data_IF_030862928331
#
_entry.id   IF_030862928331
#
_cell.length_a   1.000
_cell.length_b   1.000
_cell.length_c   1.000
_cell.angle_alpha   90.00
_cell.angle_beta   90.00
_cell.angle_gamma   90.00
#
_symmetry.space_group_name_H-M   'P 1'
#
loop_
_entity.id
_entity.type
_entity.pdbx_description
1 polymer ?
#
# COMPACT_ATOMS: atom_id res chain seq x y z
N UNK A 1 -51.15 6.66 -6.09
CA UNK A 1 -49.89 6.35 -6.81
C UNK A 1 -50.05 5.16 -6.68
N UNK A 2 -49.91 4.48 -7.88
CA UNK A 2 -49.68 2.90 -8.17
C UNK A 2 -48.88 1.97 -7.53
N UNK A 3 -49.47 1.28 -6.85
CA UNK A 3 -48.33 -0.28 -6.00
C UNK A 3 -47.81 -0.78 -6.89
N UNK A 4 -48.07 -1.05 -8.08
CA UNK A 4 -46.87 -1.91 -8.80
C UNK A 4 -45.79 -0.96 -9.19
N UNK A 5 -45.91 0.57 -9.22
CA UNK A 5 -45.19 1.55 -9.62
C UNK A 5 -44.04 1.68 -7.98
N UNK A 6 -44.88 1.92 -6.68
CA UNK A 6 -44.12 1.60 -5.41
C UNK A 6 -42.85 0.81 -5.03
N UNK A 7 -43.62 -0.39 -6.01
CA UNK A 7 -42.75 -1.62 -5.44
C UNK A 7 -41.34 -1.65 -6.81
N UNK A 8 -42.02 -1.24 -7.98
CA UNK A 8 -40.61 -1.25 -9.16
C UNK A 8 -39.66 -0.24 -8.54
N UNK A 9 -40.24 1.20 -8.04
CA UNK A 9 -39.24 2.23 -7.53
C UNK A 9 -38.33 1.39 -6.19
N UNK A 10 -39.35 0.81 -5.30
CA UNK A 10 -38.57 0.59 -4.14
C UNK A 10 -37.02 -0.78 -4.50
N UNK A 11 -37.55 -2.17 -6.03
CA UNK A 11 -36.73 -2.63 -6.22
C UNK A 11 -35.41 -2.21 -6.73
N UNK A 12 -35.45 -1.29 -7.61
CA UNK A 12 -34.78 -0.40 -8.42
C UNK A 12 -33.94 0.71 -7.52
N UNK A 13 -34.26 1.35 -6.32
CA UNK A 13 -33.15 2.46 -5.20
C UNK A 13 -32.66 1.24 -4.68
N UNK A 14 -33.18 -0.28 -4.44
CA UNK A 14 -32.72 -1.26 -3.42
C UNK A 14 -31.46 -1.76 -4.29
N UNK A 15 -31.74 -1.94 -5.85
CA UNK A 15 -30.65 -2.67 -6.92
C UNK A 15 -29.30 -1.49 -6.87
N UNK A 16 -29.38 -0.31 -6.89
CA UNK A 16 -28.97 0.76 -7.00
C UNK A 16 -27.50 0.78 -5.71
N UNK A 17 -28.35 0.59 -4.59
CA UNK A 17 -27.55 0.56 -2.98
C UNK A 17 -27.24 -0.48 -2.92
N UNK A 18 -27.22 -1.68 -3.60
CA UNK A 18 -26.34 -2.94 -3.58
C UNK A 18 -24.90 -3.13 -4.81
N UNK A 19 -25.40 -2.31 -5.81
CA UNK A 19 -24.38 -1.90 -6.73
C UNK A 19 -23.43 -0.83 -5.70
N UNK A 20 -23.97 0.39 -5.61
CA UNK A 20 -23.00 1.01 -4.63
C UNK A 20 -21.90 0.81 -3.87
N UNK A 21 -22.83 -0.35 -3.06
CA UNK A 21 -21.85 -0.86 -1.73
C UNK A 21 -20.58 -1.88 -1.95
N UNK A 22 -20.87 -3.30 -3.39
CA UNK A 22 -19.58 -3.85 -3.88
C UNK A 22 -18.84 -3.23 -4.88
N UNK A 23 -19.21 -1.64 -5.33
CA UNK A 23 -18.15 -0.81 -5.73
C UNK A 23 -17.03 -0.14 -4.69
N UNK A 24 -17.80 0.00 -3.78
CA UNK A 24 -16.82 0.62 -2.74
C UNK A 24 -16.24 -0.85 -1.98
N UNK A 25 -16.43 -1.65 -1.55
CA UNK A 25 -15.87 -2.73 -1.13
C UNK A 25 -14.28 -2.84 -2.11
N UNK A 26 -14.57 -3.01 -3.34
CA UNK A 26 -13.75 -3.39 -4.42
C UNK A 26 -12.53 -2.29 -4.77
N UNK A 27 -13.19 -1.31 -4.60
CA UNK A 27 -12.23 0.14 -4.38
C UNK A 27 -11.16 -0.12 -2.94
N UNK A 28 -11.40 -0.45 -1.66
CA UNK A 28 -10.95 -0.08 -0.88
C UNK A 28 -10.24 -1.49 -0.78
N UNK A 29 -10.43 -2.88 -1.27
CA UNK A 29 -9.92 -4.00 -1.16
C UNK A 29 -9.63 -4.99 0.07
N UNK A 30 -10.41 -3.94 1.29
CA UNK A 30 -10.15 -4.65 2.84
C UNK A 30 -10.69 -5.99 2.92
N UNK A 31 -10.95 -6.48 1.92
CA UNK A 31 -11.55 -8.36 1.96
C UNK A 31 -10.62 -8.95 1.72
N UNK A 32 -9.39 -8.38 0.34
CA UNK A 32 -8.57 -8.86 -0.19
C UNK A 32 -7.93 -10.43 0.85
N UNK A 33 -7.11 -10.24 2.08
CA UNK A 33 -6.90 -11.07 2.69
C UNK A 33 -7.57 -11.03 4.01
N UNK A 34 -9.08 -11.11 4.07
CA UNK A 34 -9.66 -11.97 5.10
C UNK A 34 -9.47 -13.31 5.73
N UNK A 35 -9.51 -14.02 4.50
CA UNK A 35 -9.50 -15.38 5.09
C UNK A 35 -8.10 -15.62 5.26
N UNK A 36 -7.46 -15.09 4.99
CA UNK A 36 -5.82 -15.23 5.38
C UNK A 36 -5.81 -14.64 6.67
N UNK A 37 -6.01 -13.62 7.26
CA UNK A 37 -6.32 -12.57 8.34
C UNK A 37 -6.71 -13.35 9.16
N UNK A 38 -8.12 -14.36 9.04
CA UNK A 38 -8.33 -15.36 9.92
C UNK A 38 -7.70 -16.11 10.29
N UNK A 39 -7.20 -16.88 9.38
CA UNK A 39 -6.00 -17.91 9.85
C UNK A 39 -4.75 -17.72 10.45
N UNK A 40 -4.29 -16.35 10.23
CA UNK A 40 -3.39 -16.02 11.24
C UNK A 40 -3.83 -15.41 12.45
N UNK A 41 -5.14 -15.46 13.13
CA UNK A 41 -5.57 -14.60 14.42
C UNK A 41 -5.93 -16.36 14.40
N UNK A 42 -6.48 -17.11 14.16
CA UNK A 42 -6.92 -18.41 14.88
C UNK A 42 -5.35 -19.20 15.21
N UNK A 43 -4.58 -18.87 14.64
CA UNK A 43 -2.84 -19.45 14.68
C UNK A 43 -2.32 -19.09 16.09
N UNK A 44 -1.39 -19.81 16.91
CA UNK A 44 -1.40 -19.61 18.16
C UNK A 44 -0.19 -18.22 18.19
N UNK A 45 -0.29 -17.48 18.73
CA UNK A 45 0.06 -15.88 18.87
C UNK A 45 1.76 -16.25 18.33
N UNK A 46 2.10 -15.36 16.95
CA UNK A 46 3.49 -15.69 16.93
C UNK A 46 3.96 -13.80 17.16
N UNK A 47 4.96 -14.02 18.33
CA UNK A 47 5.50 -12.84 18.45
C UNK A 47 6.26 -12.35 17.69
N UNK A 48 6.97 -12.82 16.32
CA UNK A 48 7.68 -12.61 15.52
C UNK A 48 7.41 -11.85 14.49
N UNK A 49 6.12 -11.91 14.20
CA UNK A 49 5.64 -11.18 13.06
C UNK A 49 6.00 -9.81 12.60
N UNK A 50 5.66 -9.48 11.39
CA UNK A 50 6.19 -8.54 10.74
C UNK A 50 5.54 -8.69 9.30
N UNK A 51 4.46 -7.38 9.66
CA UNK A 51 3.72 -7.06 8.09
C UNK A 51 4.36 -6.11 7.07
N UNK A 52 4.72 -6.23 6.21
CA UNK A 52 5.13 -5.65 5.14
C UNK A 52 3.73 -5.01 4.32
N UNK A 53 3.49 -4.05 4.27
CA UNK A 53 2.20 -3.19 3.94
C UNK A 53 2.37 -2.19 2.77
N UNK A 54 2.09 -2.73 1.47
CA UNK A 54 2.48 -2.01 0.20
C UNK A 54 1.60 -2.21 -0.64
N UNK A 55 1.92 -1.62 -2.11
CA UNK A 55 0.85 -1.94 -3.35
C UNK A 55 1.63 -2.78 -4.10
N UNK A 56 1.65 -2.93 -5.29
CA UNK A 56 2.26 -4.16 -6.35
C UNK A 56 3.24 -4.47 -6.28
N UNK A 57 4.47 -3.73 -5.57
CA UNK A 57 5.93 -4.07 -5.19
C UNK A 57 5.72 -4.99 -4.15
N UNK A 58 4.99 -4.84 -2.85
CA UNK A 58 5.39 -5.74 -1.90
C UNK A 58 4.18 -6.91 -2.65
N UNK A 59 3.26 -6.70 -3.30
CA UNK A 59 2.07 -7.75 -4.02
C UNK A 59 2.99 -9.27 -4.13
N UNK A 60 4.06 -8.65 -5.48
CA UNK A 60 4.31 -9.60 -6.23
C UNK A 60 5.40 -10.11 -5.38
N UNK A 61 6.15 -9.55 -4.29
CA UNK A 61 7.41 -10.08 -4.08
C UNK A 61 7.38 -11.73 -3.09
N UNK A 62 6.05 -11.82 -2.33
CA UNK A 62 6.23 -13.31 -2.07
C UNK A 62 6.25 -14.65 -3.31
N UNK A 63 5.28 -14.11 -4.74
CA UNK A 63 5.35 -15.05 -6.02
C UNK A 63 6.84 -14.47 -6.30
N UNK A 64 7.72 -13.77 -6.62
CA UNK A 64 8.90 -13.43 -7.13
C UNK A 64 9.69 -14.45 -6.72
N UNK A 65 9.87 -14.13 -5.14
CA UNK A 65 10.80 -14.42 -4.54
C UNK A 65 10.85 -15.17 -3.19
N UNK A 66 9.75 -16.87 -3.87
CA UNK A 66 9.14 -17.35 -2.67
C UNK A 66 10.19 -18.49 -1.99
N UNK A 67 11.11 -18.84 -1.96
CA UNK A 67 12.48 -19.04 -1.35
C UNK A 67 12.76 -18.17 -0.34
N UNK A 68 12.79 -17.09 -0.85
CA UNK A 68 13.11 -16.15 0.58
C UNK A 68 12.13 -16.07 1.55
N UNK A 69 10.59 -15.65 1.25
CA UNK A 69 9.36 -15.91 2.10
C UNK A 69 9.59 -17.20 2.92
N UNK A 70 9.28 -18.33 2.76
CA UNK A 70 10.06 -19.38 2.78
C UNK A 70 10.81 -20.06 4.01
N UNK A 71 11.74 -19.14 3.94
CA UNK A 71 12.87 -18.93 4.78
C UNK A 71 12.89 -18.22 6.44
N UNK A 72 11.65 -17.13 5.58
CA UNK A 72 11.57 -15.48 6.75
C UNK A 72 9.90 -16.46 6.70
N UNK A 73 9.19 -17.28 7.62
CA UNK A 73 7.89 -16.91 7.75
C UNK A 73 7.12 -16.01 8.56
N UNK A 74 8.23 -15.61 9.71
CA UNK A 74 7.67 -14.80 9.92
C UNK A 74 7.26 -13.12 9.35
N UNK A 75 7.95 -13.21 7.88
CA UNK A 75 6.96 -12.12 7.34
C UNK A 75 5.65 -12.34 6.31
N UNK A 76 4.84 -11.48 6.60
CA UNK A 76 3.46 -11.09 6.04
C UNK A 76 3.63 -10.57 5.44
N UNK A 77 3.34 -10.80 3.65
CA UNK A 77 3.26 -9.66 3.11
C UNK A 77 1.01 -8.94 2.58
N UNK A 78 1.04 -7.98 2.57
CA UNK A 78 -0.27 -7.30 2.68
C UNK A 78 0.24 -6.39 1.82
N UNK A 79 0.26 -6.85 0.42
CA UNK A 79 0.78 -5.69 -0.73
C UNK A 79 -1.13 -5.80 -1.58
N UNK A 80 -1.28 -4.99 -2.21
CA UNK A 80 -2.14 -4.64 -3.46
C UNK A 80 -1.97 -4.16 -4.21
N UNK A 81 -1.64 -4.49 -5.37
CA UNK A 81 -1.47 -3.83 -6.64
C UNK A 81 -2.73 -2.80 -7.21
N UNK A 82 -2.12 -1.63 -7.25
CA UNK A 82 -2.51 -0.23 -7.67
C UNK A 82 -2.91 0.58 -6.64
N UNK A 83 -2.87 0.01 -5.49
CA UNK A 83 -3.22 0.87 -4.00
C UNK A 83 -2.35 2.38 -3.76
N UNK A 84 -3.10 3.38 -3.41
CA UNK A 84 -2.79 4.49 -3.04
C UNK A 84 -2.24 3.86 -1.27
N UNK A 85 -1.81 5.23 -0.57
CA UNK A 85 -2.13 5.66 0.60
C UNK A 85 -3.27 5.82 1.31
N UNK A 86 -3.87 6.17 0.60
CA UNK A 86 -5.50 6.36 0.89
C UNK A 86 -6.51 4.99 0.88
N UNK A 87 -5.84 4.50 0.69
CA UNK A 87 -6.21 2.50 0.54
C UNK A 87 -5.72 1.46 1.48
N UNK A 88 -4.60 2.00 1.69
CA UNK A 88 -3.79 0.82 3.07
C UNK A 88 -4.34 1.62 4.09
N UNK A 89 -5.02 3.24 4.49
CA UNK A 89 -4.85 3.65 5.67
C UNK A 89 -6.02 2.68 5.70
N UNK A 90 -7.42 2.78 5.08
CA UNK A 90 -8.57 2.19 5.34
C UNK A 90 -8.24 0.66 5.62
N UNK A 91 -7.53 0.29 5.23
CA UNK A 91 -7.36 -1.67 5.86
C UNK A 91 -6.20 -1.91 6.53
N UNK A 92 -5.48 -0.60 7.55
CA UNK A 92 -4.46 -0.65 7.77
C UNK A 92 -4.98 -1.74 9.43
N UNK A 93 -6.01 -1.28 10.34
CA UNK A 93 -6.62 -1.90 11.40
C UNK A 93 -6.72 -3.68 10.93
N UNK A 94 -7.64 -3.91 9.78
CA UNK A 94 -7.84 -5.55 9.09
C UNK A 94 -6.16 -6.10 8.55
N UNK A 95 -5.61 -5.52 8.23
CA UNK A 95 -4.35 -6.20 7.48
C UNK A 95 -3.10 -6.01 8.26
N UNK A 96 -3.35 -4.99 9.56
CA UNK A 96 -1.98 -4.90 10.03
C UNK A 96 -1.99 -5.12 11.79
N UNK A 97 -3.13 -4.39 12.33
CA UNK A 97 -3.10 -4.08 13.64
C UNK A 97 -3.61 -5.55 14.68
N UNK A 98 -5.02 -6.01 13.65
CA UNK A 98 -5.74 -7.20 13.86
C UNK A 98 -5.05 -8.48 14.01
N UNK A 99 -3.69 -8.79 13.37
CA UNK A 99 -2.65 -9.61 13.06
C UNK A 99 -1.96 -9.62 14.69
N UNK A 100 -1.85 -8.22 15.26
CA UNK A 100 -1.13 -8.39 16.12
C UNK A 100 0.57 -8.34 16.09
N UNK A 101 1.27 -7.91 15.20
CA UNK A 101 2.73 -8.22 14.58
C UNK A 101 2.94 -7.30 15.39
N UNK A 102 5.04 -7.67 15.69
CA UNK A 102 5.46 -7.28 16.18
C UNK A 102 6.43 -5.88 15.62
N UNK A 103 6.00 -6.01 14.38
CA UNK A 103 6.25 -4.64 13.31
C UNK A 103 5.70 -4.47 12.07
N UNK A 104 5.47 -3.39 11.75
CA UNK A 104 5.36 -3.38 10.29
C UNK A 104 6.09 -2.45 9.25
N UNK A 105 6.33 -3.23 8.22
CA UNK A 105 7.25 -2.07 7.32
C UNK A 105 5.67 -1.25 5.95
N UNK A 106 5.99 0.17 5.68
CA UNK A 106 5.02 0.74 4.66
C UNK A 106 5.68 0.65 3.87
N UNK A 107 5.46 0.53 2.78
CA UNK A 107 6.18 0.90 1.27
C UNK A 107 4.67 1.58 1.10
N UNK A 108 4.83 2.93 0.63
CA UNK A 108 3.59 3.67 -0.48
C UNK A 108 4.19 4.82 -0.80
N UNK A 109 3.20 5.41 -1.73
CA UNK A 109 3.50 6.64 -2.57
C UNK A 109 3.52 6.62 -4.15
N UNK A 110 3.92 5.31 -4.61
CA UNK A 110 3.89 4.95 -6.03
C UNK A 110 2.72 5.21 -6.40
N UNK A 111 1.70 4.81 -6.13
CA UNK A 111 0.42 5.03 -7.05
C UNK A 111 -0.54 6.18 -6.84
N UNK A 112 0.05 6.59 -5.71
CA UNK A 112 -0.36 8.04 -5.20
C UNK A 112 0.29 9.25 -6.55
N UNK A 113 1.99 9.22 -6.45
CA UNK A 113 2.45 10.02 -7.80
C UNK A 113 1.39 9.89 -8.82
N UNK A 114 1.13 8.42 -9.18
CA UNK A 114 0.53 7.89 -10.66
C UNK A 114 -0.89 8.76 -10.58
N UNK A 115 -1.30 9.14 -9.38
CA UNK A 115 -2.25 9.16 -9.57
C UNK A 115 -3.83 8.27 -9.85
N UNK A 116 -3.22 7.26 -9.66
CA UNK A 116 -4.17 5.92 -9.58
C UNK A 116 -5.77 6.26 -8.94
N UNK A 117 -6.40 5.46 -9.36
CA UNK A 117 -7.94 5.72 -9.25
C UNK A 117 -8.50 7.07 -9.52
N UNK A 118 -8.42 7.89 -10.30
CA UNK A 118 -8.38 9.52 -10.13
C UNK A 118 -8.13 10.05 -9.02
N UNK A 119 -7.44 9.76 -8.09
CA UNK A 119 -6.92 10.74 -6.99
C UNK A 119 -5.85 11.57 -7.70
N UNK A 120 -5.97 13.14 -7.49
CA UNK A 120 -5.09 13.63 -8.20
C UNK A 120 -3.69 13.63 -6.72
N UNK A 121 -2.83 13.87 -7.06
CA UNK A 121 -1.50 13.30 -6.37
C UNK A 121 -1.37 14.85 -5.55
N UNK A 122 -1.38 14.23 -3.78
CA UNK A 122 -1.43 15.41 -3.08
C UNK A 122 0.19 15.20 -2.59
N UNK A 123 1.02 15.49 -2.04
CA UNK A 123 2.07 14.85 -1.37
C UNK A 123 1.71 15.22 0.42
N UNK A 124 0.95 16.46 0.58
CA UNK A 124 0.56 16.84 2.17
C UNK A 124 -0.37 15.73 2.24
N UNK A 125 -0.99 15.26 1.29
CA UNK A 125 -2.34 14.10 1.96
C UNK A 125 -1.36 12.71 1.97
N UNK A 126 -0.34 12.44 0.66
CA UNK A 126 0.03 10.82 0.95
C UNK A 126 1.09 10.85 2.22
N UNK A 127 2.20 12.25 2.15
CA UNK A 127 2.68 11.85 3.87
C UNK A 127 1.72 11.68 5.27
N UNK A 128 0.45 12.82 5.24
CA UNK A 128 -0.48 12.63 6.18
C UNK A 128 -1.28 11.30 6.36
N UNK A 129 -1.51 10.42 5.18
CA UNK A 129 -2.10 8.57 5.58
C UNK A 129 -0.58 8.08 5.87
N UNK A 130 0.52 8.10 5.92
CA UNK A 130 1.63 7.49 6.42
C UNK A 130 1.81 7.80 8.08
N UNK A 131 1.24 9.29 8.20
CA UNK A 131 1.56 9.47 9.45
C UNK A 131 0.67 8.77 10.51
N UNK A 132 -0.58 9.19 9.73
CA UNK A 132 -1.69 8.21 10.51
C UNK A 132 -1.79 6.66 10.66
N UNK A 133 -1.19 5.69 9.97
CA UNK A 133 -0.73 4.41 9.71
C UNK A 133 0.51 4.31 11.11
N UNK A 134 1.20 5.28 10.57
CA UNK A 134 2.47 5.37 12.25
C UNK A 134 1.72 5.73 13.82
N UNK A 135 0.63 6.57 13.60
CA UNK A 135 0.28 7.12 14.56
C UNK A 135 -0.73 5.72 15.57
N UNK A 136 -1.44 4.76 14.35
CA UNK A 136 -2.43 4.16 14.40
C UNK A 136 -1.45 3.02 14.83
N UNK A 137 -0.13 2.60 14.42
CA UNK A 137 0.60 1.43 14.73
C UNK A 137 1.17 1.69 15.99
N UNK A 138 2.08 3.01 16.67
CA UNK A 138 2.37 3.19 17.64
C UNK A 138 1.33 3.14 19.00
N UNK A 139 -0.17 3.40 18.83
CA UNK A 139 -0.94 3.00 19.52
C UNK A 139 -0.95 2.04 20.16
N UNK A 140 -0.69 0.60 19.23
CA UNK A 140 -0.88 -0.67 19.60
C UNK A 140 0.36 -1.10 19.58
N UNK A 141 0.83 -0.37 19.96
CA UNK A 141 2.63 -1.11 20.33
C UNK A 141 3.33 -1.54 19.26
N UNK A 142 3.06 -1.10 17.98
CA UNK A 142 3.15 -1.99 16.65
C UNK A 142 4.79 -1.01 16.13
N UNK A 143 6.29 -1.98 16.56
CA UNK A 143 7.07 -1.05 16.09
C UNK A 143 6.83 -0.32 14.02
N UNK A 144 7.47 0.20 14.13
CA UNK A 144 7.13 1.10 12.69
C UNK A 144 8.34 0.90 11.89
N UNK A 145 8.78 0.99 10.53
CA UNK A 145 9.75 1.25 9.82
C UNK A 145 9.24 1.47 8.39
N UNK A 146 9.51 3.13 8.17
CA UNK A 146 9.45 3.79 6.74
C UNK A 146 10.18 3.00 5.67
N UNK A 147 9.67 2.75 4.24
CA UNK A 147 10.46 2.26 3.01
C UNK A 147 10.40 3.48 2.52
N UNK A 148 11.20 4.13 1.42
CA UNK A 148 11.24 4.71 0.98
C UNK A 148 10.52 4.18 -0.67
N UNK A 149 9.92 5.18 -1.21
CA UNK A 149 8.96 4.81 -2.75
C UNK A 149 10.17 4.53 -3.82
N UNK A 150 10.26 3.57 -4.56
CA UNK A 150 11.58 3.49 -5.42
C UNK A 150 11.70 4.33 -6.12
N UNK A 151 12.90 4.31 -7.06
CA UNK A 151 13.21 5.16 -8.10
C UNK A 151 12.18 4.71 -9.08
N UNK A 152 11.35 5.73 -9.83
CA UNK A 152 11.07 5.57 -11.71
C UNK A 152 11.11 7.07 -11.70
N UNK A 153 11.10 7.13 -13.47
CA UNK A 153 11.36 8.46 -14.21
C UNK A 153 9.60 8.31 -14.38
N UNK A 154 8.85 7.36 -14.94
CA UNK A 154 7.69 7.37 -15.59
C UNK A 154 7.22 6.23 -14.87
N UNK A 155 5.66 6.15 -15.41
CA UNK A 155 4.14 4.85 -14.95
C UNK A 155 4.33 4.78 -16.24
N UNK A 156 4.43 3.81 -17.25
CA UNK A 156 4.01 2.83 -18.14
C UNK A 156 2.46 3.05 -18.65
N UNK A 157 1.74 2.57 -17.13
CA UNK A 157 0.34 3.14 -16.83
C UNK A 157 -0.46 4.32 -17.04
N UNK A 158 0.37 5.12 -17.01
CA UNK A 158 0.21 6.65 -16.57
C UNK A 158 1.06 7.54 -17.53
N UNK A 159 1.27 7.44 -18.62
CA UNK A 159 2.74 7.94 -19.41
C UNK A 159 2.49 9.46 -19.47
N UNK A 160 0.57 9.84 -19.61
CA UNK A 160 0.84 11.67 -19.28
C UNK A 160 1.34 12.48 -18.01
N UNK A 161 1.31 11.16 -17.06
CA UNK A 161 2.35 12.34 -15.56
C UNK A 161 3.66 12.36 -15.58
N UNK A 162 3.87 13.25 -15.16
CA UNK A 162 5.41 14.15 -15.27
C UNK A 162 5.93 14.54 -13.92
N UNK A 163 7.12 14.84 -14.38
CA UNK A 163 7.80 15.05 -13.30
C UNK A 163 8.06 13.85 -11.99
N UNK A 164 8.14 12.81 -12.52
CA UNK A 164 7.51 11.48 -11.37
C UNK A 164 8.98 11.40 -10.47
N UNK A 165 10.34 11.10 -11.18
CA UNK A 165 11.23 11.35 -10.57
C UNK A 165 11.68 12.75 -9.22
N UNK A 166 11.20 13.53 -9.69
CA UNK A 166 10.96 15.11 -8.70
C UNK A 166 10.23 14.85 -7.28
N UNK A 167 9.18 14.03 -7.92
CA UNK A 167 8.05 13.67 -7.03
C UNK A 167 8.32 12.69 -6.10
N UNK A 168 9.05 11.29 -6.79
CA UNK A 168 9.49 10.32 -5.78
C UNK A 168 10.43 10.73 -5.08
N UNK A 169 11.35 11.79 -5.75
CA UNK A 169 12.46 12.48 -4.34
C UNK A 169 12.17 13.11 -3.69
N UNK A 170 11.07 14.13 -3.63
CA UNK A 170 10.60 14.88 -2.30
C UNK A 170 9.60 14.08 -1.41
N UNK A 171 8.78 13.03 -2.19
CA UNK A 171 8.11 12.49 -1.30
C UNK A 171 9.34 11.57 -0.01
N UNK A 172 10.42 11.03 -0.63
CA UNK A 172 10.86 10.53 0.06
C UNK A 172 12.18 11.41 1.03
N UNK A 173 11.88 12.42 0.78
CA UNK A 173 13.13 13.39 1.49
C UNK A 173 12.13 13.70 2.85
N UNK A 174 11.13 14.00 2.79
CA UNK A 174 9.64 14.13 3.63
C UNK A 174 9.69 12.92 4.27
N UNK A 175 9.35 11.62 4.11
CA UNK A 175 9.10 10.18 4.79
C UNK A 175 10.16 9.88 5.75
N UNK A 176 11.86 10.36 5.14
CA UNK A 176 12.93 10.33 5.87
C UNK A 176 12.91 11.15 6.65
N UNK A 177 12.50 12.50 6.47
CA UNK A 177 12.80 13.78 7.63
C UNK A 177 11.26 13.58 8.30
N UNK A 178 10.34 12.96 8.47
CA UNK A 178 9.88 12.79 9.64
C UNK A 178 9.69 11.08 10.16
N UNK A 179 10.30 10.35 9.47
CA UNK A 179 10.97 8.82 10.29
C UNK A 179 12.16 9.82 11.04
N UNK A 180 13.08 10.04 10.74
CA UNK A 180 13.93 10.76 11.69
C UNK A 180 13.37 11.62 13.08
N UNK A 181 12.62 12.30 12.95
CA UNK A 181 11.86 13.04 13.92
C UNK A 181 11.11 12.28 14.74
N UNK A 182 10.66 11.05 14.42
CA UNK A 182 9.82 10.14 14.77
C UNK A 182 10.73 9.07 15.42
N UNK A 183 11.65 8.81 15.42
CA UNK A 183 12.83 7.80 15.82
C UNK A 183 12.51 6.52 15.16
N UNK A 184 12.00 6.74 14.27
CA UNK A 184 11.24 5.36 13.11
C UNK A 184 12.71 4.77 12.31
N UNK A 185 12.79 3.94 11.99
CA UNK A 185 14.34 3.11 11.00
C UNK A 185 13.58 3.56 9.60
N UNK A 186 14.55 4.32 9.08
CA UNK A 186 13.96 4.74 7.52
C UNK A 186 14.88 3.62 6.65
N UNK A 187 14.00 2.48 6.25
CA UNK A 187 14.30 1.23 4.95
C UNK A 187 14.89 2.26 3.76
N UNK A 188 16.23 2.63 2.84
CA UNK A 188 16.60 3.41 1.66
C UNK A 188 16.67 2.84 0.80
N UNK A 189 15.76 2.06 0.24
CA UNK A 189 15.71 1.23 -1.07
C UNK A 189 15.51 1.93 -2.15
N UNK A 190 15.55 3.40 -2.21
CA UNK A 190 15.69 4.40 -3.51
C UNK A 190 17.41 4.63 -3.77
N UNK A 191 18.12 4.66 -2.95
CA UNK A 191 19.33 5.34 -2.88
C UNK A 191 20.52 4.20 -3.95
N UNK A 192 20.08 2.41 -3.37
CA UNK A 192 20.68 1.42 -3.69
C UNK A 192 19.84 0.65 -4.93
N UNK A 193 19.06 1.88 -5.29
CA UNK A 193 18.60 1.37 -6.36
C UNK A 193 18.01 2.31 -7.80
N UNK A 194 18.55 3.52 -7.44
CA UNK A 194 18.53 4.66 -8.63
C UNK A 194 19.29 4.68 -9.47
N UNK A 195 18.99 4.68 -10.77
CA UNK A 195 19.79 4.95 -12.01
C UNK A 195 20.08 6.06 -12.79
N UNK A 196 21.40 6.57 -13.19
CA UNK A 196 21.50 7.70 -14.07
C UNK A 196 21.01 8.96 -13.82
N UNK A 197 21.15 9.84 -15.18
CA UNK A 197 20.47 11.21 -14.14
C UNK A 197 19.36 11.33 -14.31
N UNK A 198 18.40 10.46 -14.74
CA UNK A 198 16.90 10.40 -15.02
C UNK A 198 16.91 9.76 -13.61
N UNK A 199 17.34 9.63 -12.31
CA UNK A 199 16.89 8.85 -11.56
C UNK A 199 15.80 7.83 -11.41
N UNK A 200 16.05 7.16 -12.64
CA UNK A 200 14.92 5.81 -13.28
C UNK A 200 15.70 4.84 -12.01
N UNK A 201 14.34 3.52 -11.95
CA UNK A 201 15.16 2.55 -11.11
C UNK A 201 16.08 1.58 -12.07
N UNK A 202 16.83 1.02 -11.58
CA UNK A 202 18.36 0.13 -12.59
C UNK A 202 17.59 -0.31 -13.30
N UNK A 203 17.86 -0.40 -14.73
CA UNK A 203 17.55 -1.50 -15.85
C UNK A 203 18.01 -3.06 -15.32
N UNK A 204 18.75 -3.07 -14.35
CA UNK A 204 19.08 -4.62 -13.97
C UNK A 204 18.28 -4.99 -13.22
N UNK A 205 17.40 -4.18 -12.06
CA UNK A 205 16.74 -4.42 -11.25
C UNK A 205 15.06 -4.63 -11.99
N UNK A 206 14.82 -4.41 -13.22
CA UNK A 206 13.49 -3.77 -13.38
C UNK A 206 13.25 -4.52 -14.81
N UNK A 207 11.87 -4.70 -15.19
CA UNK A 207 11.74 -4.95 -16.81
C UNK A 207 10.97 -3.68 -17.40
N UNK A 208 10.48 -2.88 -16.50
CA UNK A 208 9.26 -2.25 -16.46
C UNK A 208 9.55 -0.69 -16.16
N UNK A 209 10.63 -0.68 -15.57
CA UNK A 209 10.71 0.89 -14.64
C UNK A 209 10.31 0.67 -13.23
N UNK A 210 9.57 -0.07 -13.02
CA UNK A 210 9.06 0.26 -11.75
C UNK A 210 8.70 -0.86 -10.79
N UNK A 211 8.78 -2.06 -11.31
CA UNK A 211 8.64 -3.37 -10.44
C UNK A 211 9.94 -3.98 -10.40
N UNK A 212 10.46 -4.23 -9.31
CA UNK A 212 11.55 -5.10 -9.34
C UNK A 212 11.53 -6.58 -9.79
N UNK A 213 13.02 -7.16 -10.50
CA UNK A 213 12.52 -8.20 -10.18
C UNK A 213 13.47 -9.21 -9.20
N UNK A 214 13.54 -10.29 -9.07
CA UNK A 214 13.94 -10.83 -8.05
C UNK A 214 15.35 -11.12 -8.23
#
# INVERSE_FOLDING_TARGET
MNQKFLKSLLIFVAVLSIVSVSAQEKWTGIDRYAADNEKLMAAPADTARIVLLGNSITDFWPTRSPEFFKRHPQLVGRGISGQTSHQMLVRFREDVVNLHPKAVVINCGTNDIAENHKIPYSEANTIGNIMSMVEIAKANGITVYLASVLPSKCMYWAPEKTNIADKVASLNARIKAYAQQQGITYIDYYSSMVYGTERELNPAYTKDGVHPTP
#
